data_IF_796207538738
#
_entry.id   IF_796207538738
#
_cell.length_a   1.000
_cell.length_b   1.000
_cell.length_c   1.000
_cell.angle_alpha   90.00
_cell.angle_beta   90.00
_cell.angle_gamma   90.00
#
_symmetry.space_group_name_H-M   'P 1'
#
loop_
_entity.id
_entity.type
_entity.pdbx_description
1 polymer ?
#
# COMPACT_ATOMS: atom_id res chain seq x y z
N UNK A 1 -7.25 -8.53 4.69
CA UNK A 1 -6.03 -8.74 4.58
C UNK A 1 -5.25 -9.75 5.04
N UNK A 2 -4.50 -10.55 4.30
CA UNK A 2 -3.76 -11.81 3.92
C UNK A 2 -2.51 -11.50 5.30
N UNK A 3 -3.23 -11.74 6.31
CA UNK A 3 -2.18 -12.17 7.69
C UNK A 3 -0.32 -12.63 7.46
N UNK A 4 -0.85 -13.85 6.51
CA UNK A 4 0.50 -14.55 5.87
C UNK A 4 1.56 -14.25 5.03
N UNK A 5 1.03 -12.80 4.63
CA UNK A 5 1.84 -12.31 3.45
C UNK A 5 2.36 -11.05 4.53
N UNK A 6 2.29 -10.82 5.90
CA UNK A 6 2.52 -9.78 6.12
C UNK A 6 3.87 -10.72 8.12
N UNK A 7 3.31 -11.81 7.77
CA UNK A 7 4.56 -12.88 8.57
C UNK A 7 5.59 -12.99 7.67
N UNK A 8 5.51 -13.28 6.28
CA UNK A 8 6.70 -13.39 5.90
C UNK A 8 7.60 -12.29 5.28
N UNK A 9 6.93 -11.31 5.35
CA UNK A 9 7.77 -10.09 5.38
C UNK A 9 8.46 -9.60 6.71
N UNK A 10 7.47 -10.13 7.77
CA UNK A 10 8.13 -9.51 9.36
C UNK A 10 8.99 -10.70 9.78
N UNK A 11 9.19 -12.11 9.67
CA UNK A 11 10.09 -12.56 10.02
C UNK A 11 11.36 -13.00 8.35
N UNK A 12 11.63 -12.17 7.63
CA UNK A 12 12.71 -12.36 6.83
C UNK A 12 13.52 -10.92 7.46
N UNK A 13 13.19 -10.06 8.14
CA UNK A 13 13.70 -9.25 9.06
C UNK A 13 14.74 -9.61 10.25
N UNK A 14 15.49 -10.61 10.27
CA UNK A 14 16.32 -11.46 11.12
C UNK A 14 17.71 -11.40 10.68
N UNK A 15 17.92 -10.57 9.85
CA UNK A 15 19.04 -10.07 8.87
C UNK A 15 19.21 -9.07 8.24
N UNK A 16 21.10 -8.46 7.90
CA UNK A 16 21.15 -7.37 7.94
C UNK A 16 20.78 -6.24 7.34
N UNK A 17 20.66 -4.96 7.32
CA UNK A 17 19.81 -3.63 6.40
C UNK A 17 19.84 -3.89 5.16
N UNK A 18 19.18 -3.78 4.06
CA UNK A 18 18.92 -3.90 2.52
C UNK A 18 19.58 -2.50 2.14
N UNK A 19 20.07 -1.55 2.91
CA UNK A 19 20.64 -0.28 2.61
C UNK A 19 22.49 -0.79 2.70
N UNK A 20 22.45 -1.79 3.68
CA UNK A 20 23.83 -2.18 3.99
C UNK A 20 24.37 -3.03 2.88
N UNK A 21 23.58 -3.47 2.20
CA UNK A 21 23.72 -4.74 1.01
C UNK A 21 23.68 -3.97 -0.01
N UNK A 22 22.77 -2.81 -0.60
CA UNK A 22 22.94 -2.08 -2.06
C UNK A 22 24.12 -0.99 -1.55
N UNK A 23 24.83 -1.12 -0.34
CA UNK A 23 26.21 -0.18 -0.55
C UNK A 23 27.34 -0.89 -0.55
N UNK A 24 27.02 -2.55 0.14
CA UNK A 24 27.91 -3.31 -0.24
C UNK A 24 27.81 -3.90 -1.74
N UNK A 25 27.11 -3.74 -2.79
CA UNK A 25 26.57 -4.00 -4.39
C UNK A 25 27.58 -2.79 -5.08
N UNK A 26 27.05 -1.55 -4.50
CA UNK A 26 27.46 -0.66 -4.97
C UNK A 26 29.39 -0.27 -4.37
N UNK A 27 29.82 -0.81 -3.63
CA UNK A 27 31.65 -0.77 -3.54
C UNK A 27 31.62 0.55 -2.44
N UNK A 28 30.61 0.80 -1.62
CA UNK A 28 31.01 1.81 -0.83
C UNK A 28 31.53 1.48 0.56
N UNK A 29 30.93 0.16 1.14
CA UNK A 29 31.42 0.47 2.12
C UNK A 29 32.97 -0.46 2.49
N UNK A 30 32.94 0.22 3.86
CA UNK A 30 34.36 -0.10 4.81
C UNK A 30 34.39 -1.33 4.80
N UNK A 31 36.12 -1.83 4.58
CA UNK A 31 36.29 -3.43 4.99
C UNK A 31 35.60 -3.39 5.95
N UNK A 32 35.80 -3.30 6.97
CA UNK A 32 35.06 -4.17 8.68
C UNK A 32 33.72 -4.23 8.18
N UNK A 33 32.81 -3.25 7.36
CA UNK A 33 31.26 -3.84 6.87
C UNK A 33 31.09 -4.55 5.71
N UNK A 34 32.33 -4.72 5.15
CA UNK A 34 32.03 -5.61 4.03
C UNK A 34 32.06 -7.27 4.58
N UNK A 35 33.04 -7.09 5.50
CA UNK A 35 33.63 -8.93 5.84
C UNK A 35 31.82 -9.40 7.13
N UNK A 36 31.70 -8.26 7.37
CA UNK A 36 30.62 -8.52 8.21
C UNK A 36 28.90 -9.12 7.18
N UNK A 37 29.29 -8.43 6.09
CA UNK A 37 28.27 -8.72 4.92
C UNK A 37 28.94 -10.01 4.68
N UNK A 38 30.01 -10.50 4.40
CA UNK A 38 30.46 -11.59 3.95
C UNK A 38 30.02 -12.83 4.75
N UNK A 39 29.99 -12.68 5.79
CA UNK A 39 29.43 -13.43 7.24
C UNK A 39 28.40 -13.90 7.01
N UNK A 40 27.62 -13.16 6.83
CA UNK A 40 26.23 -13.16 6.79
C UNK A 40 26.21 -13.61 6.09
N UNK A 41 26.66 -13.41 4.55
CA UNK A 41 26.02 -14.25 3.05
C UNK A 41 26.69 -15.89 3.14
N UNK A 42 27.97 -15.79 4.21
CA UNK A 42 27.86 -17.28 4.01
C UNK A 42 27.00 -18.04 4.80
N UNK A 43 26.50 -17.16 6.26
CA UNK A 43 25.20 -18.04 6.88
C UNK A 43 24.06 -18.22 6.31
N UNK A 44 23.38 -17.53 5.21
CA UNK A 44 22.34 -17.00 4.41
C UNK A 44 22.43 -17.52 2.92
N UNK A 45 22.32 -18.42 2.72
CA UNK A 45 22.68 -19.24 1.15
C UNK A 45 21.55 -18.49 0.25
N UNK A 46 20.19 -18.53 0.65
CA UNK A 46 19.22 -17.75 -0.45
C UNK A 46 20.05 -16.10 -0.07
N UNK A 47 20.08 -15.64 0.63
CA UNK A 47 20.68 -14.09 0.28
C UNK A 47 21.62 -13.93 -0.84
N UNK A 48 22.56 -15.27 0.05
CA UNK A 48 23.79 -14.73 -1.38
C UNK A 48 23.60 -15.20 -2.59
N UNK A 49 22.57 -16.27 -3.26
CA UNK A 49 22.24 -16.28 -4.16
C UNK A 49 21.47 -15.21 -4.97
N UNK A 50 20.58 -14.68 -4.05
CA UNK A 50 19.64 -13.36 -4.45
C UNK A 50 21.11 -12.64 -5.12
N UNK A 51 22.20 -12.37 -4.08
CA UNK A 51 23.02 -11.18 -4.25
C UNK A 51 23.71 -11.48 -5.52
N UNK A 52 24.34 -12.10 -5.82
CA UNK A 52 25.04 -12.60 -7.04
C UNK A 52 23.89 -12.44 -8.39
N UNK A 53 23.02 -13.18 -8.34
CA UNK A 53 21.83 -12.33 -9.43
C UNK A 53 21.48 -10.83 -9.45
N UNK A 54 21.69 -10.19 -8.16
CA UNK A 54 21.71 -8.43 -8.53
C UNK A 54 23.27 -7.87 -9.18
N UNK A 55 24.21 -8.77 -8.63
CA UNK A 55 25.89 -8.71 -9.14
C UNK A 55 25.64 -8.60 -10.69
N UNK A 56 25.37 -9.78 -11.11
CA UNK A 56 25.06 -9.72 -12.55
C UNK A 56 24.27 -9.34 -13.55
N UNK A 57 23.46 -8.26 -12.63
CA UNK A 57 22.93 -6.98 -13.47
C UNK A 57 23.85 -5.64 -13.51
N UNK A 58 24.71 -5.65 -14.61
CA UNK A 58 25.97 -5.12 -15.32
C UNK A 58 25.78 -3.19 -14.93
N UNK A 59 24.54 -2.94 -14.45
CA UNK A 59 24.66 -1.36 -13.97
C UNK A 59 23.70 -0.98 -12.57
N UNK A 60 24.47 -1.11 -12.15
CA UNK A 60 24.62 -0.44 -10.04
C UNK A 60 23.56 0.69 -9.94
N UNK A 61 23.63 1.71 -10.82
CA UNK A 61 23.26 2.94 -10.45
C UNK A 61 22.11 2.85 -11.38
N UNK A 62 21.24 1.82 -12.39
CA UNK A 62 19.93 1.20 -13.04
C UNK A 62 19.20 0.58 -11.87
N UNK A 63 20.13 -0.07 -10.93
CA UNK A 63 19.37 -0.71 -9.70
C UNK A 63 19.05 0.01 -9.17
N UNK A 64 19.71 0.91 -8.57
CA UNK A 64 18.80 2.05 -7.38
C UNK A 64 18.04 2.43 -7.70
N UNK A 65 18.20 2.83 -8.89
CA UNK A 65 16.61 3.44 -9.83
C UNK A 65 15.18 2.87 -9.57
N UNK A 66 15.67 1.27 -10.23
CA UNK A 66 14.53 0.50 -10.20
C UNK A 66 14.27 -0.24 -8.94
N UNK A 67 14.70 -0.12 -8.41
CA UNK A 67 14.32 -0.62 -6.78
C UNK A 67 13.47 0.79 -6.21
N UNK A 68 13.94 1.73 -6.41
CA UNK A 68 12.77 3.30 -6.52
C UNK A 68 12.08 3.13 -6.87
N UNK A 69 11.65 2.81 -8.39
CA UNK A 69 10.51 3.18 -9.12
C UNK A 69 9.91 1.65 -8.46
N UNK A 70 9.89 0.79 -8.32
CA UNK A 70 9.57 -0.70 -7.94
C UNK A 70 8.62 -0.38 -6.47
N UNK A 71 9.25 0.00 -6.06
CA UNK A 71 9.05 0.33 -4.41
C UNK A 71 7.83 1.61 -4.81
N UNK A 72 8.03 2.67 -5.36
CA UNK A 72 7.18 3.83 -5.93
C UNK A 72 5.54 3.13 -6.42
N UNK A 73 5.67 2.42 -6.98
CA UNK A 73 4.45 1.29 -7.85
C UNK A 73 4.03 0.54 -6.93
N UNK A 74 4.47 -0.26 -6.32
CA UNK A 74 3.86 -0.85 -4.96
C UNK A 74 3.39 0.00 -4.10
N UNK A 75 3.43 1.04 -3.68
CA UNK A 75 2.85 1.86 -3.16
C UNK A 75 1.74 2.41 -3.95
N UNK A 76 1.87 2.90 -5.08
CA UNK A 76 0.44 3.28 -5.81
C UNK A 76 -0.43 2.28 -5.88
N UNK A 77 0.11 1.07 -6.20
CA UNK A 77 -0.79 0.16 -6.73
C UNK A 77 -2.05 -0.31 -5.35
N UNK A 78 -0.92 -0.48 -3.85
CA UNK A 78 -1.68 -0.99 -3.08
C UNK A 78 -2.50 0.61 -2.56
N UNK A 79 -2.09 1.79 -2.78
CA UNK A 79 -3.04 3.35 -2.48
C UNK A 79 -4.68 3.02 -3.46
N UNK A 80 -4.02 3.04 -4.32
CA UNK A 80 -5.74 2.53 -5.81
C UNK A 80 -6.26 1.50 -5.37
N UNK A 81 -5.80 0.54 -4.61
CA UNK A 81 -7.38 -0.46 -4.24
C UNK A 81 -7.33 -0.26 -3.37
N UNK A 82 -6.79 1.24 -2.33
CA UNK A 82 -7.76 1.65 -0.86
C UNK A 82 -8.56 2.64 -1.48
N UNK A 83 -8.50 3.45 -2.79
CA UNK A 83 -8.90 4.64 -2.84
C UNK A 83 -10.10 4.01 -3.93
N UNK A 84 -9.92 2.94 -4.79
CA UNK A 84 -11.12 2.48 -5.18
C UNK A 84 -12.31 1.38 -4.31
N UNK A 85 -12.20 1.12 -3.10
CA UNK A 85 -12.94 0.49 -1.92
C UNK A 85 -13.44 1.87 -1.35
N UNK A 86 -12.66 2.92 -0.93
CA UNK A 86 -13.34 4.13 -0.42
C UNK A 86 -14.35 4.93 -1.34
N UNK A 87 -13.95 4.85 -2.72
CA UNK A 87 -14.91 5.29 -3.72
C UNK A 87 -16.02 4.60 -3.53
N UNK A 88 -16.39 3.42 -3.43
CA UNK A 88 -17.44 3.00 -3.57
C UNK A 88 -18.33 2.90 -1.96
N UNK A 89 -17.76 3.58 -1.14
CA UNK A 89 -18.36 3.94 0.24
C UNK A 89 -19.64 4.81 -0.47
N UNK A 90 -18.91 6.19 -0.93
CA UNK A 90 -19.51 7.28 -1.34
C UNK A 90 -20.76 7.37 -2.39
N UNK A 91 -21.07 6.16 -2.87
CA UNK A 91 -22.43 6.38 -3.73
C UNK A 91 -23.57 5.79 -2.90
N UNK A 92 -23.53 5.51 -1.75
CA UNK A 92 -24.50 5.03 -1.52
C UNK A 92 -25.61 6.41 -0.48
N UNK A 93 -24.86 7.10 -0.71
CA UNK A 93 -26.18 8.29 -0.03
C UNK A 93 -27.35 8.97 -0.71
N UNK A 94 -27.06 9.25 -1.88
CA UNK A 94 -27.86 10.55 -2.51
C UNK A 94 -29.45 9.97 -2.97
N UNK A 95 -29.74 8.37 -3.20
CA UNK A 95 -30.83 7.73 -3.31
C UNK A 95 -31.38 8.02 -1.63
N UNK A 96 -31.05 7.62 -0.61
CA UNK A 96 -31.18 7.98 0.80
C UNK A 96 -32.15 9.16 1.14
N UNK A 97 -30.73 10.35 0.96
CA UNK A 97 -31.37 11.70 0.39
C UNK A 97 -32.50 12.34 -0.03
N UNK A 98 -32.88 11.43 -1.46
CA UNK A 98 -33.78 11.74 -2.33
C UNK A 98 -35.34 11.25 -2.13
N UNK A 99 -35.11 9.65 -0.66
CA UNK A 99 -36.18 9.34 -0.30
C UNK A 99 -36.38 10.12 1.26
N UNK A 100 -35.61 10.66 2.04
CA UNK A 100 -35.76 11.73 3.08
C UNK A 100 -36.79 12.85 2.47
N UNK A 101 -36.17 13.34 1.91
CA UNK A 101 -36.81 14.85 1.41
C UNK A 101 -38.29 14.50 0.32
N UNK A 102 -38.35 13.61 -0.30
CA UNK A 102 -40.08 12.99 -1.07
C UNK A 102 -41.05 12.50 0.65
N UNK A 103 -40.26 11.89 1.60
CA UNK A 103 -40.98 11.84 2.79
C UNK A 103 -41.73 12.83 3.53
N UNK A 104 -40.75 14.31 3.43
CA UNK A 104 -41.11 14.89 3.99
C UNK A 104 -41.63 16.04 3.37
N UNK A 105 -41.50 15.98 2.29
CA UNK A 105 -42.80 16.39 1.03
C UNK A 105 -44.26 15.96 1.36
N UNK A 106 -44.42 14.62 1.18
CA UNK A 106 -45.50 13.77 1.92
C UNK A 106 -46.07 14.30 2.86
N UNK A 107 -45.37 14.63 4.07
CA UNK A 107 -45.62 15.22 5.33
C UNK A 107 -46.33 16.81 5.25
N UNK A 108 -45.32 17.75 4.74
CA UNK A 108 -46.28 19.05 4.32
C UNK A 108 -47.43 18.82 3.36
N UNK A 109 -47.12 18.22 2.71
CA UNK A 109 -48.65 18.00 1.50
C UNK A 109 -49.76 17.68 2.47
N UNK A 110 -49.66 16.48 3.01
CA UNK A 110 -50.80 16.41 4.19
C UNK A 110 -50.86 17.14 4.53
N UNK A 111 -50.09 17.81 5.60
CA UNK A 111 -50.72 19.19 6.35
C UNK A 111 -51.16 20.15 6.04
N UNK A 112 -50.44 20.15 4.71
CA UNK A 112 -51.58 21.64 3.93
C UNK A 112 -53.17 21.40 3.65
N UNK A 113 -53.01 20.18 3.00
CA UNK A 113 -54.64 19.53 2.81
C UNK A 113 -55.53 19.37 3.97
N UNK A 114 -54.89 18.76 5.06
CA UNK A 114 -55.49 18.93 6.34
C UNK A 114 -55.86 20.10 6.90
N UNK A 115 -55.65 21.06 6.76
CA UNK A 115 -55.45 22.21 7.27
C UNK A 115 -56.72 23.02 6.75
N UNK A 116 -56.54 22.52 5.00
CA UNK A 116 -57.31 23.36 4.00
C UNK A 116 -58.85 22.94 4.38
N UNK A 117 -58.56 21.66 4.89
CA UNK A 117 -59.80 20.75 4.85
C UNK A 117 -60.73 21.38 6.43
N UNK A 118 -60.03 21.47 7.44
CA UNK A 118 -60.62 21.87 8.44
C UNK A 118 -60.78 23.31 8.60
N UNK A 119 -60.26 24.26 8.00
CA UNK A 119 -60.40 25.58 7.50
C UNK A 119 -61.74 26.26 6.83
N UNK A 120 -62.59 24.79 6.00
CA UNK A 120 -64.09 25.17 5.77
C UNK A 120 -65.11 25.30 6.58
#
# INVERSE_FOLDING_TARGET
MNKQLLNILANSNKDIDNQLLMDYISGRLSHTDQHAVEEWLGQNEFAADALEGLQEFGNKEQLQELVTQLNQDLKKFLQQKKQKREERKWKGNLWVLLAVILLLALVVIAFVVLRMLHTQ
#
